data_IF_899571527317
#
_entry.id   IF_899571527317
#
_cell.length_a   1.000
_cell.length_b   1.000
_cell.length_c   1.000
_cell.angle_alpha   90.00
_cell.angle_beta   90.00
_cell.angle_gamma   90.00
#
_symmetry.space_group_name_H-M   'P 1'
#
loop_
_entity.id
_entity.type
_entity.pdbx_description
1 polymer ?
#
# COMPACT_ATOMS: atom_id res chain seq x y z
N UNK A 1 -14.82 -38.37 12.96
CA UNK A 1 -13.86 -38.44 14.07
C UNK A 1 -13.60 -36.94 15.25
N UNK A 2 -13.42 -37.48 16.79
CA UNK A 2 -13.55 -36.01 17.04
C UNK A 2 -11.65 -36.07 16.77
N UNK A 3 -10.78 -35.11 16.59
CA UNK A 3 -9.38 -35.07 16.47
C UNK A 3 -9.49 -35.28 18.45
N UNK A 4 -7.82 -36.18 18.59
CA UNK A 4 -7.04 -36.22 19.53
C UNK A 4 -6.93 -34.79 20.35
N UNK A 5 -6.71 -34.99 21.40
CA UNK A 5 -5.62 -34.06 22.36
C UNK A 5 -4.46 -33.75 21.59
N UNK A 6 -3.75 -34.48 21.17
CA UNK A 6 -2.68 -34.59 20.40
C UNK A 6 -2.46 -34.36 19.25
N UNK A 7 -2.99 -35.10 18.25
CA UNK A 7 -3.32 -34.03 17.08
C UNK A 7 -3.70 -32.53 17.24
N UNK A 8 -3.95 -32.40 18.12
CA UNK A 8 -4.42 -31.07 18.32
C UNK A 8 -2.89 -30.01 18.74
N UNK A 9 -2.70 -30.79 19.84
CA UNK A 9 -1.33 -29.52 20.19
C UNK A 9 -0.10 -29.77 18.82
N UNK A 10 0.40 -31.40 18.52
CA UNK A 10 1.05 -31.40 16.81
C UNK A 10 0.68 -30.42 15.67
N UNK A 11 -0.76 -30.13 15.64
CA UNK A 11 -1.36 -29.38 14.32
C UNK A 11 -0.91 -27.63 15.24
N UNK A 12 -0.48 -27.33 16.42
CA UNK A 12 -0.12 -26.22 16.88
C UNK A 12 1.22 -26.03 16.46
N UNK A 13 1.94 -26.43 17.03
CA UNK A 13 3.61 -26.60 16.82
C UNK A 13 3.63 -27.12 15.14
N UNK A 14 3.26 -28.14 14.59
CA UNK A 14 3.45 -27.88 12.83
C UNK A 14 3.06 -26.76 12.78
N UNK A 15 2.43 -25.98 13.08
CA UNK A 15 1.28 -24.70 11.93
C UNK A 15 1.72 -23.77 12.62
N UNK A 16 2.91 -23.65 13.47
CA UNK A 16 3.64 -22.54 14.11
C UNK A 16 2.48 -21.12 15.07
N UNK A 17 1.01 -22.34 15.33
CA UNK A 17 0.07 -21.20 15.76
C UNK A 17 0.46 -20.79 17.11
N UNK A 18 1.51 -20.86 17.86
CA UNK A 18 2.14 -20.42 19.26
C UNK A 18 3.77 -20.21 19.50
N UNK A 19 4.40 -20.46 18.28
CA UNK A 19 6.05 -20.50 18.17
C UNK A 19 6.21 -18.67 17.88
N UNK A 20 6.69 -17.72 18.69
CA UNK A 20 7.65 -16.81 18.67
C UNK A 20 8.43 -16.63 17.47
N UNK A 21 8.86 -17.41 17.32
CA UNK A 21 10.32 -18.12 15.92
C UNK A 21 9.94 -18.85 15.08
N UNK A 22 10.09 -17.90 13.69
CA UNK A 22 9.97 -18.29 12.44
C UNK A 22 11.36 -17.68 12.09
N UNK A 23 12.10 -18.16 11.75
CA UNK A 23 13.63 -17.38 11.24
C UNK A 23 13.40 -16.83 9.44
N UNK A 24 12.67 -17.67 8.69
CA UNK A 24 12.45 -17.59 7.65
C UNK A 24 11.32 -16.43 7.55
N UNK A 25 10.39 -16.29 8.54
CA UNK A 25 9.35 -14.97 8.22
C UNK A 25 10.32 -13.53 8.69
N UNK A 26 11.02 -13.82 9.76
CA UNK A 26 11.74 -13.21 10.40
C UNK A 26 13.02 -12.36 9.86
N UNK A 27 13.82 -13.09 8.83
CA UNK A 27 14.76 -12.68 7.70
C UNK A 27 14.06 -11.99 6.41
N UNK A 28 13.04 -12.27 6.03
CA UNK A 28 12.05 -11.74 5.13
C UNK A 28 11.84 -10.72 5.57
N UNK A 29 11.13 -10.42 6.59
CA UNK A 29 10.33 -9.00 7.40
C UNK A 29 11.67 -8.24 7.16
N UNK A 30 12.80 -8.77 7.73
CA UNK A 30 14.03 -7.44 8.21
C UNK A 30 14.57 -7.52 6.91
N UNK A 31 14.38 -8.19 5.96
CA UNK A 31 15.25 -7.37 4.63
C UNK A 31 14.39 -6.38 3.96
N UNK A 32 12.67 -7.19 4.16
CA UNK A 32 11.65 -5.82 3.25
C UNK A 32 11.74 -4.61 4.32
N UNK A 33 11.79 -5.01 6.20
CA UNK A 33 11.79 -3.23 6.52
C UNK A 33 12.94 -2.48 6.25
N UNK A 34 13.97 -3.41 6.02
CA UNK A 34 15.90 -2.35 5.45
C UNK A 34 15.43 -2.08 3.82
N UNK A 35 14.50 -2.76 2.91
CA UNK A 35 14.43 -2.30 1.94
C UNK A 35 13.30 -0.98 1.69
N UNK A 36 12.73 -0.60 3.14
CA UNK A 36 11.79 0.20 2.88
C UNK A 36 12.45 1.77 3.85
N UNK A 37 13.40 1.16 4.54
CA UNK A 37 14.04 2.12 5.12
C UNK A 37 14.87 2.87 4.17
N UNK A 38 15.82 1.70 3.59
CA UNK A 38 16.66 2.47 2.32
C UNK A 38 15.83 3.36 1.58
N UNK A 39 14.70 3.06 1.48
CA UNK A 39 13.63 3.72 0.34
C UNK A 39 13.74 5.27 0.78
N UNK A 40 13.37 4.95 1.88
CA UNK A 40 12.93 6.67 2.78
C UNK A 40 14.24 7.44 2.50
N UNK A 41 15.61 6.60 3.27
CA UNK A 41 17.07 7.47 3.34
C UNK A 41 17.03 8.41 2.13
N UNK A 42 16.80 7.59 0.71
CA UNK A 42 17.36 8.34 -0.24
C UNK A 42 16.15 9.31 -0.44
N UNK A 43 15.18 9.03 -0.54
CA UNK A 43 14.25 10.00 -0.35
C UNK A 43 13.96 11.22 0.41
N UNK A 44 14.71 11.23 1.62
CA UNK A 44 15.09 12.23 2.29
C UNK A 44 15.93 12.74 1.42
N UNK A 45 17.29 12.60 1.59
CA UNK A 45 18.65 13.10 1.00
C UNK A 45 17.95 13.67 0.21
N UNK A 46 17.32 13.28 -1.38
CA UNK A 46 17.45 14.18 -2.34
C UNK A 46 16.22 15.05 -1.79
N UNK A 47 15.21 15.09 -1.00
CA UNK A 47 14.64 16.37 -0.20
C UNK A 47 15.37 17.09 0.24
N UNK A 48 16.58 16.93 1.10
CA UNK A 48 16.81 17.95 1.38
C UNK A 48 18.39 18.55 0.51
N UNK A 49 18.40 17.67 -0.71
CA UNK A 49 19.12 18.76 -1.91
C UNK A 49 18.78 19.62 -2.32
N UNK A 50 17.03 18.88 -3.28
CA UNK A 50 16.74 19.28 -4.52
C UNK A 50 15.20 19.99 -3.86
N UNK A 51 14.94 19.83 -2.39
CA UNK A 51 13.92 20.51 -1.81
C UNK A 51 12.60 19.34 -1.94
N UNK A 52 11.73 20.07 -1.18
CA UNK A 52 10.06 19.38 -0.94
C UNK A 52 9.43 19.26 -2.68
N UNK A 53 9.54 18.08 -3.50
CA UNK A 53 8.51 17.84 -4.77
C UNK A 53 7.34 17.58 -4.81
N UNK A 54 6.53 17.32 -5.21
CA UNK A 54 5.50 16.40 -5.68
C UNK A 54 6.39 15.50 -6.67
N UNK A 55 7.57 15.28 -7.10
CA UNK A 55 7.89 15.00 -8.51
C UNK A 55 8.43 13.69 -7.75
N UNK A 56 9.30 14.02 -6.55
CA UNK A 56 9.71 12.67 -5.87
C UNK A 56 9.08 12.06 -5.12
N UNK A 57 7.80 11.98 -5.25
CA UNK A 57 7.09 11.08 -4.17
C UNK A 57 6.44 10.18 -5.95
N UNK A 58 5.83 10.82 -6.54
CA UNK A 58 5.65 10.25 -8.03
C UNK A 58 6.91 9.40 -8.71
N UNK A 59 7.91 9.44 -8.78
CA UNK A 59 8.83 8.83 -8.79
C UNK A 59 9.41 7.44 -7.64
N UNK A 60 9.01 7.67 -6.55
CA UNK A 60 9.09 6.69 -5.88
C UNK A 60 7.96 5.62 -5.39
N UNK A 61 6.72 5.82 -6.40
CA UNK A 61 5.47 5.37 -7.02
C UNK A 61 5.98 4.68 -7.73
N UNK A 62 6.44 5.22 -8.68
CA UNK A 62 6.78 4.88 -10.32
C UNK A 62 8.10 3.62 -9.89
N UNK A 63 9.08 3.83 -9.49
CA UNK A 63 10.56 3.04 -9.37
C UNK A 63 10.68 2.32 -8.25
N UNK A 64 10.11 2.73 -7.41
CA UNK A 64 10.95 1.58 -6.25
C UNK A 64 9.86 0.48 -6.21
N UNK A 65 9.73 -0.55 -5.93
CA UNK A 65 9.34 -1.77 -5.52
C UNK A 65 8.56 -1.55 -3.95
N UNK A 66 8.50 -1.08 -3.57
CA UNK A 66 8.11 -0.50 -2.35
C UNK A 66 7.84 0.97 -2.02
N UNK A 67 7.62 1.38 -3.33
CA UNK A 67 7.50 3.02 -3.10
C UNK A 67 6.04 3.21 -2.46
N UNK A 68 4.87 2.50 -2.39
CA UNK A 68 3.81 2.77 -1.73
C UNK A 68 3.85 2.38 -0.53
N UNK A 69 4.77 1.60 0.22
CA UNK A 69 4.53 1.13 1.80
C UNK A 69 5.53 2.75 2.02
N UNK A 70 6.92 2.75 1.65
CA UNK A 70 7.40 3.93 1.89
C UNK A 70 6.55 5.23 2.01
N UNK A 71 5.50 5.66 1.45
CA UNK A 71 4.70 6.71 1.66
C UNK A 71 3.70 6.54 2.49
N UNK A 72 3.18 5.20 2.61
CA UNK A 72 1.92 4.99 3.58
C UNK A 72 2.88 5.26 5.09
N UNK A 73 3.86 4.38 5.08
CA UNK A 73 4.84 4.61 6.18
C UNK A 73 5.24 5.98 6.67
N UNK A 74 5.28 7.39 5.71
CA UNK A 74 5.65 8.27 6.38
C UNK A 74 4.36 8.95 6.60
N UNK A 75 2.82 8.65 5.79
CA UNK A 75 1.71 9.87 6.10
C UNK A 75 0.98 8.53 7.54
N UNK A 76 1.38 7.57 7.78
CA UNK A 76 0.91 7.06 9.18
C UNK A 76 0.15 5.78 8.56
N UNK A 77 -0.43 5.42 7.46
CA UNK A 77 -1.21 5.17 6.73
C UNK A 77 -1.22 3.64 6.65
N UNK A 78 -2.17 2.24 7.42
CA UNK A 78 -1.96 1.23 6.95
C UNK A 78 -2.42 0.72 5.61
N UNK A 79 -2.24 -0.40 4.98
CA UNK A 79 -2.68 -0.79 3.49
C UNK A 79 -4.05 -1.07 3.86
N UNK A 80 -4.62 -1.37 4.82
CA UNK A 80 -5.86 -1.72 4.60
C UNK A 80 -6.77 -0.57 4.51
N UNK A 81 -6.51 0.43 5.72
CA UNK A 81 -6.71 2.02 5.65
C UNK A 81 -6.62 2.62 4.02
N UNK A 82 -5.71 2.39 3.39
CA UNK A 82 -5.72 2.92 2.24
C UNK A 82 -6.42 2.75 0.85
N UNK A 83 -6.57 1.11 1.02
CA UNK A 83 -7.32 0.01 0.12
C UNK A 83 -9.09 0.76 0.55
N UNK A 84 -9.40 1.00 1.83
CA UNK A 84 -11.02 1.38 2.13
C UNK A 84 -10.45 3.07 1.49
N UNK A 85 -9.89 4.35 1.59
CA UNK A 85 -9.49 5.29 0.94
C UNK A 85 -10.14 5.16 -0.36
N UNK A 86 -9.53 4.37 -1.15
CA UNK A 86 -9.69 4.14 -2.62
C UNK A 86 -10.80 3.58 -3.22
N UNK A 87 -11.52 3.11 -2.37
CA UNK A 87 -12.55 2.23 -2.31
C UNK A 87 -14.09 4.09 -2.16
N UNK A 88 -13.95 4.36 -1.03
CA UNK A 88 -14.49 5.46 -0.71
C UNK A 88 -14.31 6.59 -1.90
N UNK A 89 -13.06 6.60 -2.50
CA UNK A 89 -12.75 7.92 -3.56
C UNK A 89 -13.58 7.52 -4.72
N UNK A 90 -13.85 5.86 -4.98
CA UNK A 90 -14.23 5.60 -6.42
C UNK A 90 -16.02 5.29 -6.18
N UNK A 91 -16.03 5.59 -4.91
CA UNK A 91 -17.94 5.51 -4.78
C UNK A 91 -18.53 6.90 -4.51
N UNK A 92 -17.33 7.77 -4.09
CA UNK A 92 -18.32 9.13 -3.41
C UNK A 92 -18.23 9.68 -4.80
N UNK A 93 -19.46 10.64 -5.41
CA UNK A 93 -19.80 11.32 -6.60
C UNK A 93 -19.51 12.96 -5.66
N UNK A 94 -18.23 13.11 -5.60
CA UNK A 94 -17.49 14.92 -5.41
C UNK A 94 -16.61 15.25 -6.37
N UNK A 95 -16.86 16.55 -7.18
CA UNK A 95 -16.32 17.06 -7.95
C UNK A 95 -14.81 17.92 -7.95
N UNK A 96 -15.23 18.06 -6.24
CA UNK A 96 -13.88 18.72 -5.91
C UNK A 96 -12.89 17.58 -5.15
N UNK A 97 -12.88 16.39 -4.79
CA UNK A 97 -12.33 15.18 -4.84
C UNK A 97 -11.91 14.56 -6.03
N UNK A 98 -12.70 14.38 -6.71
CA UNK A 98 -12.47 14.18 -7.78
C UNK A 98 -11.51 14.73 -8.94
N UNK A 99 -11.37 15.48 -8.98
CA UNK A 99 -10.49 16.78 -9.56
C UNK A 99 -9.13 16.65 -8.20
N UNK A 100 -9.18 16.48 -7.60
CA UNK A 100 -8.21 16.58 -6.48
C UNK A 100 -7.39 15.10 -7.34
N UNK A 101 -7.97 13.93 -6.89
CA UNK A 101 -7.26 13.27 -7.05
C UNK A 101 -7.49 12.26 -8.17
N UNK A 102 -7.66 12.85 -9.80
CA UNK A 102 -7.77 12.65 -11.08
C UNK A 102 -8.84 11.53 -10.80
N UNK A 103 -9.64 11.50 -10.53
CA UNK A 103 -10.66 9.94 -10.49
C UNK A 103 -11.22 9.81 -12.17
N UNK A 104 -11.45 10.73 -12.65
CA UNK A 104 -11.65 10.18 -13.92
C UNK A 104 -10.89 9.65 -14.85
N UNK A 105 -9.79 9.75 -14.51
CA UNK A 105 -8.08 9.22 -15.53
C UNK A 105 -8.19 7.90 -15.16
N UNK A 106 -8.68 7.57 -14.18
CA UNK A 106 -7.96 5.77 -13.68
C UNK A 106 -9.11 4.97 -12.81
N UNK A 107 -10.27 5.89 -12.68
CA UNK A 107 -11.77 4.94 -11.98
C UNK A 107 -12.61 5.50 -13.15
N UNK A 108 -13.34 3.56 -13.83
CA UNK A 108 -14.27 3.79 -14.64
C UNK A 108 -15.56 4.51 -13.93
N UNK A 109 -16.25 4.58 -14.54
CA UNK A 109 -18.05 5.03 -13.67
C UNK A 109 -18.16 3.33 -13.71
N UNK A 110 -18.58 3.02 -12.34
CA UNK A 110 -19.34 2.04 -11.93
C UNK A 110 -20.53 2.42 -11.14
N UNK A 111 -21.66 1.83 -10.95
CA UNK A 111 -22.43 2.23 -10.27
C UNK A 111 -22.00 1.64 -8.66
N UNK A 112 -22.39 2.72 -7.77
CA UNK A 112 -22.17 2.52 -6.01
C UNK A 112 -22.45 1.19 -5.87
N UNK A 113 -23.06 0.50 -6.12
CA UNK A 113 -23.88 -0.49 -6.04
C UNK A 113 -22.42 -2.02 -6.36
N UNK A 114 -22.16 -1.59 -7.38
CA UNK A 114 -20.70 -2.86 -7.83
C UNK A 114 -19.77 -2.31 -7.69
N UNK A 115 -19.36 -1.53 -6.43
CA UNK A 115 -17.79 -0.94 -6.22
C UNK A 115 -17.77 -2.11 -5.37
N UNK A 116 -16.28 -2.64 -5.56
CA UNK A 116 -15.59 -3.36 -4.55
C UNK A 116 -14.04 -2.45 -4.38
N UNK A 117 -14.11 -3.15 -3.00
CA UNK A 117 -12.68 -3.28 -2.65
C UNK A 117 -11.60 -3.61 -3.58
N UNK A 118 -10.80 -2.90 -3.78
CA UNK A 118 -9.46 -3.68 -4.84
C UNK A 118 -8.47 -4.37 -4.04
N UNK A 119 -8.04 -5.78 -4.49
CA UNK A 119 -6.51 -6.06 -4.29
C UNK A 119 -5.28 -5.64 -3.99
N UNK A 120 -4.24 -5.45 -3.69
CA UNK A 120 -2.86 -5.23 -3.66
C UNK A 120 -2.75 -5.26 -5.15
N UNK A 121 -3.02 -6.25 -5.94
CA UNK A 121 -2.46 -6.69 -7.29
C UNK A 121 -2.88 -5.67 -8.17
N UNK A 122 -4.37 -5.22 -8.03
CA UNK A 122 -4.93 -4.03 -8.94
C UNK A 122 -4.51 -3.13 -8.67
N UNK A 123 -4.03 -2.38 -6.84
CA UNK A 123 -3.57 -0.83 -6.56
C UNK A 123 -2.23 -0.44 -7.54
N UNK A 124 -1.19 -2.19 -7.45
CA UNK A 124 0.07 -2.05 -8.01
C UNK A 124 0.37 -2.10 -9.42
N UNK A 125 -1.02 -2.91 -9.77
CA UNK A 125 -0.93 -2.42 -11.27
C UNK A 125 -1.20 -0.94 -11.97
N UNK A 126 -2.09 -0.84 -11.07
CA UNK A 126 -2.28 0.65 -11.44
C UNK A 126 -1.11 1.53 -11.01
N UNK A 127 -0.23 1.48 -10.23
CA UNK A 127 0.54 1.94 -9.87
C UNK A 127 1.51 2.56 -10.58
N UNK A 128 1.88 1.38 -11.47
CA UNK A 128 2.73 0.70 -12.65
C UNK A 128 2.54 1.53 -13.74
N UNK A 129 0.77 1.35 -14.32
CA UNK A 129 0.72 1.81 -15.39
C UNK A 129 0.25 2.42 -15.70
N UNK A 130 -0.75 3.68 -14.52
CA UNK A 130 -1.15 4.97 -14.94
C UNK A 130 -0.54 5.98 -13.90
N UNK A 131 -0.22 7.01 -14.96
CA UNK A 131 0.46 8.11 -13.99
C UNK A 131 -0.52 8.90 -13.17
N UNK A 132 -2.04 9.08 -13.58
CA UNK A 132 -2.79 10.04 -13.23
C UNK A 132 -3.28 9.12 -11.59
N UNK A 133 -3.24 7.68 -11.67
CA UNK A 133 -3.44 7.45 -10.26
C UNK A 133 -2.48 7.71 -9.32
N UNK A 134 -1.16 7.35 -9.69
CA UNK A 134 -0.11 7.47 -8.79
C UNK A 134 0.10 9.30 -8.40
N UNK A 135 -0.53 10.27 -9.45
CA UNK A 135 -0.57 11.88 -8.89
C UNK A 135 -1.84 11.87 -8.03
N UNK A 136 -3.15 10.91 -8.28
CA UNK A 136 -3.83 11.09 -7.09
C UNK A 136 -3.48 10.73 -5.84
N UNK A 137 -2.44 9.86 -5.75
CA UNK A 137 -2.25 9.17 -4.59
C UNK A 137 -0.81 10.30 -3.95
N UNK A 138 -0.41 11.12 -4.65
CA UNK A 138 0.51 11.88 -4.15
C UNK A 138 -0.43 13.12 -3.92
N UNK A 139 -1.47 13.74 -4.74
CA UNK A 139 -2.70 14.65 -4.20
C UNK A 139 -3.04 14.33 -2.82
N UNK A 140 -3.59 12.96 -2.63
CA UNK A 140 -4.33 12.78 -1.48
C UNK A 140 -3.52 12.98 -0.30
N UNK A 141 -2.00 13.05 0.03
CA UNK A 141 -1.32 13.47 1.16
C UNK A 141 -0.08 14.36 1.23
N UNK A 142 -0.30 15.37 0.19
CA UNK A 142 0.61 16.44 -0.06
C UNK A 142 -0.11 17.71 -1.30
N UNK A 143 -0.75 18.88 -0.45
CA UNK A 143 -1.12 19.61 -0.60
C UNK A 143 -0.13 20.72 -1.32
#
# INVERSE_FOLDING_TARGET
MMRTTDEKFQTIIEKNTFYFYNPIFQEKYESYLTSVKETLLVLKNRIEIEGLQKSHFLDLLAEKEHGLAAILALTGFSNEFFKRLITIIRAVDDSELSRLVLKDKWSEMVPVENISEWGDKTIHGLIRTNEHFRMGIVNSFAR
#
